data_IF_725377868894
#
_entry.id   IF_725377868894
#
_cell.length_a   1.000
_cell.length_b   1.000
_cell.length_c   1.000
_cell.angle_alpha   90.00
_cell.angle_beta   90.00
_cell.angle_gamma   90.00
#
_symmetry.space_group_name_H-M   'P 1'
#
loop_
_entity.id
_entity.type
_entity.pdbx_description
1 polymer ?
#
# COMPACT_ATOMS: atom_id res chain seq x y z
N UNK A 1 -28.00 -14.40 -32.43
CA UNK A 1 -28.00 -13.82 -31.59
C UNK A 1 -26.50 -13.97 -30.63
N UNK A 2 -25.71 -13.73 -30.59
CA UNK A 2 -24.33 -13.57 -29.84
C UNK A 2 -24.74 -13.08 -28.19
N UNK A 3 -24.38 -13.80 -27.69
CA UNK A 3 -23.91 -13.24 -26.50
C UNK A 3 -22.32 -12.61 -26.10
N UNK A 4 -22.14 -11.29 -25.90
CA UNK A 4 -21.09 -11.05 -25.94
C UNK A 4 -20.63 -10.92 -24.41
N UNK A 5 -19.59 -11.84 -24.15
CA UNK A 5 -18.70 -12.20 -23.10
C UNK A 5 -18.41 -10.64 -22.18
N UNK A 6 -18.69 -9.66 -21.47
CA UNK A 6 -18.12 -8.65 -21.23
C UNK A 6 -16.75 -9.18 -20.07
N UNK A 7 -16.59 -9.63 -20.61
CA UNK A 7 -14.91 -9.70 -19.81
C UNK A 7 -14.25 -7.97 -19.65
N UNK A 8 -14.60 -7.78 -18.78
CA UNK A 8 -13.62 -6.76 -18.73
C UNK A 8 -12.18 -6.58 -17.76
N UNK A 9 -11.53 -6.72 -19.15
CA UNK A 9 -9.82 -6.00 -19.34
C UNK A 9 -9.46 -5.98 -17.75
N UNK A 10 -8.40 -6.80 -17.73
CA UNK A 10 -7.38 -6.72 -17.30
C UNK A 10 -6.93 -5.37 -18.01
N UNK A 11 -6.44 -4.66 -17.59
CA UNK A 11 -5.38 -3.23 -17.67
C UNK A 11 -3.97 -3.49 -17.40
N UNK A 12 -3.93 -4.58 -18.42
CA UNK A 12 -1.88 -4.48 -18.08
C UNK A 12 -1.26 -3.74 -18.03
N UNK A 13 -1.33 -2.15 -17.64
CA UNK A 13 -0.12 -1.20 -17.72
C UNK A 13 0.71 -1.79 -17.00
N UNK A 14 1.73 -2.30 -17.47
CA UNK A 14 3.30 -2.52 -17.03
C UNK A 14 3.62 -0.65 -16.66
N UNK A 15 4.43 -0.35 -15.53
CA UNK A 15 4.91 0.62 -15.84
C UNK A 15 4.42 1.58 -15.21
N UNK A 16 3.27 1.62 -14.44
CA UNK A 16 2.83 2.69 -13.77
C UNK A 16 3.07 2.79 -12.53
N UNK A 17 4.11 3.00 -11.63
CA UNK A 17 4.43 2.51 -10.26
C UNK A 17 3.29 4.05 -9.59
N UNK A 18 2.33 3.81 -8.87
CA UNK A 18 1.46 4.42 -8.29
C UNK A 18 1.96 5.31 -7.21
N UNK A 19 2.52 6.54 -7.42
CA UNK A 19 3.09 7.54 -6.16
C UNK A 19 3.14 7.10 -4.71
N UNK A 20 2.10 6.28 -4.38
CA UNK A 20 1.34 6.52 -2.90
C UNK A 20 2.03 4.65 -2.84
N UNK A 21 1.90 4.32 -3.17
CA UNK A 21 2.49 2.62 -3.36
C UNK A 21 3.69 2.83 -2.73
N UNK A 22 4.73 3.37 -4.00
CA UNK A 22 6.32 3.68 -3.79
C UNK A 22 6.74 4.42 -2.78
N UNK A 23 6.05 5.32 -2.34
CA UNK A 23 6.15 5.99 -0.99
C UNK A 23 6.23 5.08 -0.03
N UNK A 24 5.06 4.22 0.32
CA UNK A 24 4.96 3.33 1.59
C UNK A 24 6.34 2.33 1.41
N UNK A 25 6.50 1.56 0.36
CA UNK A 25 7.79 0.70 -0.02
C UNK A 25 9.07 1.43 -0.01
N UNK A 26 9.09 2.68 -0.19
CA UNK A 26 10.44 3.58 0.05
C UNK A 26 10.89 3.51 1.71
N UNK A 27 9.94 3.83 2.08
CA UNK A 27 9.48 3.95 3.37
C UNK A 27 9.92 2.84 4.27
N UNK A 28 8.85 1.92 4.37
CA UNK A 28 9.22 0.47 4.56
C UNK A 28 10.82 -0.31 4.99
N UNK A 29 11.19 0.03 3.30
CA UNK A 29 12.70 -0.36 2.99
C UNK A 29 13.96 0.21 4.04
N UNK A 30 13.22 1.65 4.06
CA UNK A 30 14.20 2.45 5.37
C UNK A 30 14.07 2.37 6.49
N UNK A 31 13.25 1.37 7.12
CA UNK A 31 13.23 1.26 8.28
C UNK A 31 13.13 -0.56 8.81
N UNK A 32 13.20 -1.37 7.83
CA UNK A 32 13.09 -2.67 7.91
C UNK A 32 14.29 -2.67 8.02
N UNK A 33 14.79 -4.23 8.94
CA UNK A 33 16.13 -5.14 8.51
C UNK A 33 16.24 -5.74 7.28
N UNK A 34 14.88 -6.64 6.76
CA UNK A 34 14.67 -7.84 6.03
C UNK A 34 14.56 -7.01 5.33
N UNK A 35 14.46 -6.41 3.85
CA UNK A 35 13.61 -5.72 2.80
C UNK A 35 13.26 -6.46 2.22
N UNK A 36 13.72 -8.10 2.10
CA UNK A 36 13.02 -8.99 1.37
C UNK A 36 11.57 -9.89 1.55
N UNK A 37 11.33 -9.16 3.05
CA UNK A 37 9.55 -9.29 3.74
C UNK A 37 8.75 -8.31 3.29
N UNK A 38 9.31 -7.47 2.98
CA UNK A 38 8.41 -5.96 2.77
C UNK A 38 7.74 -6.52 1.23
N UNK A 39 6.19 -6.48 1.42
CA UNK A 39 4.97 -6.29 -0.19
C UNK A 39 4.12 -5.52 0.74
N UNK A 40 4.19 -4.75 -0.53
CA UNK A 40 3.18 -3.61 -1.05
C UNK A 40 2.15 -3.86 -1.57
N UNK A 41 0.82 -4.28 -1.12
CA UNK A 41 -0.39 -4.95 -2.18
C UNK A 41 -1.29 -3.61 -1.94
N UNK A 42 -1.42 -3.28 -3.11
CA UNK A 42 -2.96 -1.60 -3.52
C UNK A 42 -3.90 -2.42 -3.94
N UNK A 43 -5.35 -2.15 -2.76
CA UNK A 43 -6.78 -2.56 -3.82
C UNK A 43 -7.04 -1.03 -4.10
N UNK A 44 -8.08 -1.20 -5.03
CA UNK A 44 -8.57 0.07 -5.45
C UNK A 44 -10.19 0.15 -6.00
N UNK A 45 -11.28 0.68 -4.88
CA UNK A 45 -12.50 0.51 -4.63
C UNK A 45 -12.89 1.56 -4.88
N UNK A 46 -13.40 2.54 -6.33
CA UNK A 46 -14.05 3.44 -6.53
C UNK A 46 -13.05 4.75 -6.07
N UNK A 47 -13.69 5.50 -5.53
CA UNK A 47 -12.43 6.32 -4.95
C UNK A 47 -11.36 6.31 -3.63
N UNK A 48 -11.86 4.82 -2.90
CA UNK A 48 -10.76 4.59 -2.10
C UNK A 48 -9.57 3.69 -2.50
N UNK A 49 -8.31 3.82 -2.22
CA UNK A 49 -6.92 3.14 -2.09
C UNK A 49 -7.11 2.41 -0.87
N UNK A 50 -6.71 0.97 -0.54
CA UNK A 50 -6.10 0.72 0.47
C UNK A 50 -4.58 -0.09 -0.34
N UNK A 51 -3.90 0.06 0.65
CA UNK A 51 -2.78 0.20 0.98
C UNK A 51 -2.65 -1.13 1.84
N UNK A 52 -1.49 -2.45 1.79
CA UNK A 52 -1.81 -3.86 2.55
C UNK A 52 0.22 -3.39 2.55
N UNK A 53 0.34 -3.16 3.68
CA UNK A 53 1.88 -3.34 3.96
C UNK A 53 2.36 -4.60 4.61
N UNK A 54 2.74 -5.83 4.31
CA UNK A 54 3.08 -7.14 4.57
C UNK A 54 4.94 -6.82 4.94
N UNK A 55 5.01 -6.84 6.07
CA UNK A 55 6.58 -6.83 6.77
C UNK A 55 7.19 -8.11 7.65
N UNK A 56 7.90 -8.48 7.71
CA UNK A 56 8.25 -10.08 8.37
C UNK A 56 8.05 -9.34 10.18
N UNK A 57 8.12 -9.99 10.83
CA UNK A 57 7.22 -10.08 11.96
C UNK A 57 8.39 -9.25 13.47
N UNK A 58 9.42 -9.62 13.08
CA UNK A 58 10.41 -8.25 13.58
C UNK A 58 10.32 -7.22 13.54
N UNK A 59 9.68 -6.72 11.68
CA UNK A 59 10.41 -5.23 11.58
C UNK A 59 8.93 -4.30 11.73
N UNK A 60 7.76 -5.35 12.26
CA UNK A 60 6.19 -4.89 12.53
C UNK A 60 6.69 -3.64 13.61
N UNK A 61 7.23 -3.94 14.34
CA UNK A 61 7.83 -3.55 15.63
C UNK A 61 8.23 -1.85 15.52
N UNK A 62 9.55 -1.76 14.25
CA UNK A 62 9.68 -0.55 13.74
C UNK A 62 8.83 0.20 12.94
N UNK A 63 7.86 -0.37 12.05
CA UNK A 63 7.50 -0.23 11.11
C UNK A 63 5.75 0.54 11.90
N UNK A 64 5.55 0.35 13.35
CA UNK A 64 4.01 -0.03 14.00
C UNK A 64 5.14 1.43 14.94
N UNK A 65 6.32 1.02 15.45
CA UNK A 65 6.80 2.28 16.11
C UNK A 65 5.97 2.85 17.89
N UNK A 66 6.75 3.26 18.44
CA UNK A 66 6.31 3.16 19.62
C UNK A 66 4.76 4.45 19.57
N UNK A 67 3.66 3.82 20.34
CA UNK A 67 2.77 3.94 20.13
C UNK A 67 1.58 4.34 18.57
N UNK A 68 2.00 3.37 17.76
CA UNK A 68 2.02 3.98 16.43
C UNK A 68 2.56 5.13 15.64
N UNK A 69 2.81 6.12 15.90
CA UNK A 69 3.45 7.07 15.23
C UNK A 69 4.14 7.16 14.45
N UNK A 70 4.93 6.03 13.85
CA UNK A 70 5.56 5.78 12.49
C UNK A 70 4.27 5.56 11.32
N UNK A 71 3.45 4.47 12.21
CA UNK A 71 2.33 4.48 10.98
C UNK A 71 1.30 5.27 10.84
N UNK A 72 1.30 6.27 12.05
CA UNK A 72 0.63 7.19 11.59
C UNK A 72 0.71 8.47 10.91
N UNK A 73 2.46 8.28 11.00
CA UNK A 73 3.22 9.55 10.35
C UNK A 73 2.97 9.24 8.47
N UNK A 74 3.47 7.48 8.25
CA UNK A 74 3.06 7.64 7.11
C UNK A 74 1.87 7.75 6.34
N UNK A 75 0.82 7.22 7.15
CA UNK A 75 -1.23 7.57 6.83
C UNK A 75 -1.13 8.92 6.35
N UNK A 76 -0.19 10.00 7.54
CA UNK A 76 -0.48 11.72 7.12
C UNK A 76 0.23 11.86 5.86
N UNK A 77 1.76 11.56 5.34
CA UNK A 77 1.99 11.65 4.48
C UNK A 77 1.29 11.30 3.09
N UNK A 78 0.53 9.82 3.07
CA UNK A 78 -0.20 9.52 1.76
C UNK A 78 -1.16 10.47 2.32
N UNK A 79 -2.14 10.38 3.07
CA UNK A 79 -3.49 11.45 2.99
C UNK A 79 -2.88 12.87 2.15
N UNK A 80 -1.58 13.84 2.31
CA UNK A 80 -1.10 14.59 1.84
C UNK A 80 -0.41 14.53 -0.02
N UNK A 81 -0.08 13.26 -0.05
CA UNK A 81 0.72 13.12 -1.07
C UNK A 81 -0.97 12.63 -2.26
N UNK A 82 -1.89 12.28 -1.50
CA UNK A 82 -3.21 12.17 -2.15
C UNK A 82 -4.70 12.88 -2.20
N UNK A 83 -3.90 13.93 -1.47
CA UNK A 83 -5.04 15.50 -1.54
C UNK A 83 -4.92 15.85 -3.27
N UNK A 84 -4.42 15.07 -3.89
CA UNK A 84 -4.23 16.13 -5.35
C UNK A 84 -5.01 15.57 -6.25
N UNK A 85 -5.49 14.26 -5.98
CA UNK A 85 -6.46 13.15 -6.65
C UNK A 85 -7.62 13.01 -6.24
N UNK A 86 -7.76 14.24 -5.02
CA UNK A 86 -9.33 13.12 -4.28
C UNK A 86 -9.62 12.27 -3.52
N UNK A 87 -8.57 11.10 -3.47
CA UNK A 87 -9.02 9.58 -3.32
C UNK A 87 -8.34 9.71 -1.78
N UNK A 88 -9.29 8.73 -1.06
CA UNK A 88 -9.06 8.57 -0.17
C UNK A 88 -8.30 7.59 0.50
N UNK A 89 -7.11 7.45 0.31
CA UNK A 89 -6.00 6.26 1.16
C UNK A 89 -5.86 6.13 2.55
N UNK A 90 -5.79 4.89 2.27
CA UNK A 90 -6.07 4.43 3.47
C UNK A 90 -4.56 3.23 3.84
N UNK A 91 -3.74 3.47 4.82
CA UNK A 91 -2.71 1.95 4.88
C UNK A 91 -2.90 1.23 6.25
N UNK A 92 -3.02 -0.09 6.12
CA UNK A 92 -3.40 -1.61 6.91
C UNK A 92 -1.89 -2.11 6.83
N UNK A 93 -1.14 -2.51 8.09
CA UNK A 93 0.24 -3.14 8.70
C UNK A 93 -0.76 -4.53 8.68
N UNK A 94 -0.15 -5.59 8.10
CA UNK A 94 -0.69 -6.61 7.92
C UNK A 94 0.58 -7.38 8.65
N UNK A 95 -0.10 -8.35 9.70
CA UNK A 95 1.01 -9.46 10.11
C UNK A 95 1.21 -10.11 9.19
N UNK A 96 2.37 -11.28 8.95
CA UNK A 96 2.55 -12.34 8.30
C UNK A 96 2.57 -13.91 8.64
N UNK A 97 1.13 -13.91 8.16
CA UNK A 97 0.35 -15.63 8.46
C UNK A 97 1.36 -16.39 8.80
N UNK A 98 1.65 -16.99 10.10
CA UNK A 98 1.92 -17.97 10.47
C UNK A 98 2.16 -19.44 9.74
#
# INVERSE_FOLDING_TARGET
MVSEKGGTLQRNTSGKTDPTKSLVEYIALSLVDDPSSVKVTQQRSGNRIRLELQVAKEDMGRIIGKSGKVANSIRVLLRVASNRSDRNVTLDVLEPNH
#
